data_IF_933271500244
#
_entry.id   IF_933271500244
#
_cell.length_a   1.000
_cell.length_b   1.000
_cell.length_c   1.000
_cell.angle_alpha   90.00
_cell.angle_beta   90.00
_cell.angle_gamma   90.00
#
_symmetry.space_group_name_H-M   'P 1'
#
loop_
_entity.id
_entity.type
_entity.pdbx_description
1 polymer ?
#
# COMPACT_ATOMS: atom_id res chain seq x y z
N UNK A 1 -39.76 24.16 6.84
CA UNK A 1 -38.50 23.37 6.17
C UNK A 1 -37.95 24.88 5.72
N UNK A 2 -36.83 25.07 6.00
CA UNK A 2 -36.20 26.39 5.99
C UNK A 2 -35.39 26.37 4.02
N UNK A 3 -35.58 27.27 3.79
CA UNK A 3 -35.38 27.43 2.41
C UNK A 3 -34.22 27.93 2.35
N UNK A 4 -33.75 28.52 2.90
CA UNK A 4 -32.00 28.97 2.57
C UNK A 4 -31.18 28.09 1.92
N UNK A 5 -31.03 28.07 0.53
CA UNK A 5 -29.94 27.67 -0.37
C UNK A 5 -28.59 27.38 0.80
N UNK A 6 -28.52 26.02 0.69
CA UNK A 6 -26.75 25.70 1.64
C UNK A 6 -25.80 25.54 0.81
N UNK A 7 -25.11 26.91 1.07
CA UNK A 7 -23.78 27.22 0.62
C UNK A 7 -22.89 26.29 0.81
N UNK A 8 -22.54 25.55 0.41
CA UNK A 8 -21.36 24.38 0.68
C UNK A 8 -19.98 25.00 -0.08
N UNK A 9 -19.46 24.89 1.40
CA UNK A 9 -17.87 25.80 1.30
C UNK A 9 -16.93 24.94 1.62
N UNK A 10 -15.26 25.12 1.12
CA UNK A 10 -14.76 24.12 1.43
C UNK A 10 -14.05 24.39 2.66
N UNK A 11 -14.05 22.86 3.58
CA UNK A 11 -13.11 22.87 4.92
C UNK A 11 -11.94 23.67 4.85
N UNK A 12 -11.03 23.38 4.05
CA UNK A 12 -10.13 23.85 4.63
C UNK A 12 -9.57 25.65 4.44
N UNK A 13 -10.36 25.99 3.31
CA UNK A 13 -9.68 27.52 2.48
C UNK A 13 -11.14 28.10 2.08
N UNK A 14 -12.26 27.93 2.67
CA UNK A 14 -13.75 28.78 3.39
C UNK A 14 -14.35 29.19 1.68
N UNK A 15 -13.75 29.12 0.73
CA UNK A 15 -13.87 30.00 -1.17
C UNK A 15 -15.39 28.68 -0.87
N UNK A 16 -16.45 29.81 -1.57
CA UNK A 16 -17.09 28.97 -2.68
C UNK A 16 -17.13 28.72 -3.74
N UNK A 17 -16.71 27.12 -3.77
CA UNK A 17 -16.53 26.85 -4.96
C UNK A 17 -17.06 25.35 -5.30
N UNK A 18 -17.18 24.89 -6.61
CA UNK A 18 -17.73 23.79 -6.45
C UNK A 18 -16.53 23.01 -6.22
N UNK A 19 -17.71 21.97 -4.95
CA UNK A 19 -16.85 20.51 -3.79
C UNK A 19 -17.69 19.36 -4.20
N UNK A 20 -15.94 18.78 -4.67
CA UNK A 20 -16.76 17.47 -4.85
C UNK A 20 -16.86 16.86 -3.53
N UNK A 21 -17.47 15.54 -3.13
CA UNK A 21 -17.75 14.65 -2.56
C UNK A 21 -16.69 13.61 -2.96
N UNK A 22 -15.35 13.59 -2.65
CA UNK A 22 -14.53 12.44 -3.34
C UNK A 22 -14.37 11.16 -1.78
N UNK A 23 -15.16 10.63 -2.70
CA UNK A 23 -15.55 9.09 -1.42
C UNK A 23 -14.25 8.51 -2.29
N UNK A 24 -13.16 8.64 -1.71
CA UNK A 24 -12.59 7.80 -2.55
C UNK A 24 -12.46 5.73 -1.93
N UNK A 25 -12.41 5.54 -3.52
CA UNK A 25 -12.76 3.85 -3.21
C UNK A 25 -10.94 3.52 -2.97
N UNK A 26 -10.81 3.56 -2.00
CA UNK A 26 -9.40 3.05 -1.67
C UNK A 26 -9.70 1.53 -0.71
N UNK A 27 -9.67 0.99 -1.57
CA UNK A 27 -9.82 -0.53 -1.30
C UNK A 27 -8.94 -1.03 -0.18
N UNK A 28 -8.61 -0.49 0.95
CA UNK A 28 -7.71 -0.77 2.05
C UNK A 28 -8.55 -1.03 3.30
N UNK A 29 -9.95 -1.25 3.32
CA UNK A 29 -10.80 -1.81 3.92
C UNK A 29 -10.33 -3.60 4.03
N UNK A 30 -10.34 -3.80 2.65
CA UNK A 30 -10.02 -5.48 3.01
C UNK A 30 -8.12 -5.80 3.50
N UNK A 31 -7.56 -4.67 3.75
CA UNK A 31 -6.55 -4.50 4.02
C UNK A 31 -6.11 -4.93 5.43
N UNK A 32 -6.91 -4.77 6.08
CA UNK A 32 -6.73 -4.16 7.86
C UNK A 32 -6.08 -3.31 8.07
N UNK A 33 -5.76 -2.22 7.20
CA UNK A 33 -4.78 -1.16 7.29
C UNK A 33 -5.90 0.02 7.20
N UNK A 34 -6.09 0.92 8.10
CA UNK A 34 -7.07 1.86 7.97
C UNK A 34 -6.66 3.02 7.26
N UNK A 35 -6.70 3.50 6.18
CA UNK A 35 -6.38 4.60 5.61
C UNK A 35 -6.66 5.78 6.84
N UNK A 36 -5.60 7.10 6.15
CA UNK A 36 -6.16 8.03 7.28
C UNK A 36 -7.34 8.82 7.03
N UNK A 37 -7.61 8.92 6.17
CA UNK A 37 -8.97 9.21 5.70
C UNK A 37 -10.16 8.70 6.46
N UNK A 38 -10.19 7.42 6.31
CA UNK A 38 -11.28 6.59 6.82
C UNK A 38 -11.07 6.59 8.74
N UNK A 39 -9.58 6.80 8.89
CA UNK A 39 -9.99 7.09 10.42
C UNK A 39 -10.53 8.37 11.35
N UNK A 40 -10.84 9.50 9.98
CA UNK A 40 -11.25 11.08 10.37
C UNK A 40 -12.71 10.78 11.35
N UNK A 41 -13.39 11.44 11.95
CA UNK A 41 -14.50 11.34 12.60
C UNK A 41 -15.63 11.79 11.69
N UNK A 42 -14.83 12.79 10.63
CA UNK A 42 -15.87 13.39 9.24
C UNK A 42 -14.76 13.87 8.25
N UNK A 43 -15.20 13.07 6.92
CA UNK A 43 -14.77 13.45 5.91
C UNK A 43 -14.60 14.92 5.41
N UNK A 44 -13.69 15.50 5.17
CA UNK A 44 -13.56 17.01 5.20
C UNK A 44 -14.15 17.12 3.65
N UNK A 45 -15.21 18.59 3.29
CA UNK A 45 -15.89 18.41 2.25
C UNK A 45 -15.02 19.80 1.62
N UNK A 46 -13.97 19.20 0.45
CA UNK A 46 -12.71 20.00 0.43
C UNK A 46 -12.85 20.57 -1.24
N UNK A 47 -11.88 21.33 -1.97
CA UNK A 47 -12.03 21.66 -3.25
C UNK A 47 -11.06 21.42 -3.97
N UNK A 48 -11.05 20.93 -5.34
CA UNK A 48 -10.12 19.94 -5.79
C UNK A 48 -8.83 20.26 -5.47
N UNK A 49 -8.63 22.42 -5.89
CA UNK A 49 -6.86 22.43 -4.93
C UNK A 49 -6.70 21.85 -3.81
N UNK A 50 -7.59 21.76 -2.91
CA UNK A 50 -7.31 21.62 -1.49
C UNK A 50 -7.37 20.02 -1.39
N UNK A 51 -7.37 19.21 -2.20
CA UNK A 51 -7.87 17.49 -1.96
C UNK A 51 -6.29 17.60 -2.52
N UNK A 52 -6.37 18.06 -3.90
CA UNK A 52 -4.74 17.66 -4.44
C UNK A 52 -3.74 18.35 -3.72
N UNK A 53 -3.90 19.14 -3.02
CA UNK A 53 -2.64 19.74 -1.69
C UNK A 53 -2.47 18.51 -0.54
N UNK A 54 -3.49 17.72 -0.17
CA UNK A 54 -3.57 17.26 0.77
C UNK A 54 -3.39 15.55 0.21
N UNK A 55 -3.99 15.51 -0.73
CA UNK A 55 -3.41 14.00 -1.46
C UNK A 55 -1.90 13.76 -1.75
N UNK A 56 -1.25 14.99 -2.09
CA UNK A 56 0.34 15.33 -2.36
C UNK A 56 1.32 15.38 -1.74
N UNK A 57 0.68 15.50 -0.21
CA UNK A 57 1.10 15.77 1.28
C UNK A 57 1.15 14.14 1.69
N UNK A 58 0.01 13.74 1.34
CA UNK A 58 -0.16 12.29 1.97
C UNK A 58 1.00 10.73 1.75
N UNK A 59 0.88 11.27 -0.41
CA UNK A 59 1.80 10.67 -0.90
C UNK A 59 3.78 10.75 -0.79
N UNK A 60 3.42 12.62 -0.13
CA UNK A 60 5.13 12.79 -0.08
C UNK A 60 5.65 12.58 1.49
N UNK A 61 4.34 11.92 2.49
CA UNK A 61 4.39 11.53 3.89
C UNK A 61 6.15 10.50 3.64
N UNK A 62 6.54 10.73 4.89
CA UNK A 62 7.93 9.91 4.75
C UNK A 62 7.82 8.48 5.24
N UNK A 63 6.89 8.64 5.82
CA UNK A 63 6.28 7.34 7.25
C UNK A 63 7.20 7.30 8.12
N UNK A 64 6.24 6.26 9.12
CA UNK A 64 7.30 6.46 10.56
C UNK A 64 8.50 5.58 9.96
N UNK A 65 9.26 6.47 11.05
CA UNK A 65 10.96 5.78 11.12
C UNK A 65 10.68 4.06 11.62
N UNK A 66 9.97 3.90 12.27
CA UNK A 66 9.03 2.20 12.51
C UNK A 66 8.78 1.99 11.44
N UNK A 67 7.89 2.21 10.54
CA UNK A 67 7.78 1.37 9.52
C UNK A 67 8.27 1.23 8.31
N UNK A 68 9.33 2.38 8.13
CA UNK A 68 10.37 2.05 7.26
C UNK A 68 11.41 1.45 7.51
N UNK A 69 12.13 1.33 9.06
CA UNK A 69 12.75 0.21 9.29
C UNK A 69 12.17 -1.24 8.94
N UNK A 70 11.13 -1.79 9.53
CA UNK A 70 10.07 -2.57 9.17
C UNK A 70 10.24 -3.26 8.13
N UNK A 71 9.67 -2.06 6.84
CA UNK A 71 9.83 -2.24 5.33
C UNK A 71 11.43 -2.81 4.97
N UNK A 72 12.49 -2.34 5.47
CA UNK A 72 13.81 -2.34 5.54
C UNK A 72 13.92 -3.84 5.53
N UNK A 73 14.10 -4.45 6.72
CA UNK A 73 13.88 -5.85 7.27
C UNK A 73 12.98 -6.94 6.24
N UNK A 74 12.32 -6.60 6.06
CA UNK A 74 11.19 -7.15 5.22
C UNK A 74 11.93 -7.38 3.80
N UNK A 75 12.36 -6.46 3.13
CA UNK A 75 13.55 -6.82 1.81
C UNK A 75 14.54 -7.20 2.01
N UNK A 76 15.41 -7.54 3.57
CA UNK A 76 16.40 -8.20 3.74
C UNK A 76 15.77 -9.66 3.35
N UNK A 77 15.29 -9.89 4.34
CA UNK A 77 14.07 -11.15 4.83
C UNK A 77 14.09 -12.08 3.00
N UNK A 78 12.87 -11.09 2.28
CA UNK A 78 12.83 -11.57 1.06
C UNK A 78 14.05 -11.67 0.33
N UNK A 79 15.33 -10.79 0.41
CA UNK A 79 16.26 -11.17 -0.29
C UNK A 79 17.27 -12.64 -0.31
N UNK A 80 16.81 -12.56 1.22
CA UNK A 80 17.80 -13.91 1.74
C UNK A 80 16.80 -15.06 1.82
N UNK A 81 15.82 -15.16 1.41
CA UNK A 81 14.76 -16.41 1.06
C UNK A 81 15.03 -16.79 -0.50
N UNK A 82 15.22 -15.37 -0.96
CA UNK A 82 15.08 -15.64 -2.27
C UNK A 82 16.71 -16.21 -2.73
N UNK A 83 17.78 -16.06 -2.27
CA UNK A 83 18.95 -17.27 -1.93
C UNK A 83 18.98 -18.57 -1.73
N UNK A 84 18.39 -18.12 -0.28
CA UNK A 84 18.12 -19.44 -0.13
C UNK A 84 17.27 -20.78 -0.76
N UNK A 85 16.38 -20.08 -1.66
CA UNK A 85 15.46 -21.03 -2.33
C UNK A 85 16.73 -21.14 -4.12
N UNK A 86 17.03 -20.17 -4.13
CA UNK A 86 17.79 -21.00 -5.58
C UNK A 86 19.40 -21.79 -4.90
N UNK A 87 19.68 -21.76 -3.68
CA UNK A 87 20.73 -22.61 -3.79
C UNK A 87 20.23 -24.25 -3.35
N UNK A 88 18.79 -24.65 -2.63
CA UNK A 88 18.00 -25.47 -2.28
C UNK A 88 17.83 -26.71 -4.10
N UNK A 89 17.19 -25.24 -4.76
CA UNK A 89 16.84 -25.80 -6.39
C UNK A 89 18.23 -26.44 -6.28
N UNK A 90 19.20 -25.75 -6.74
CA UNK A 90 20.47 -26.38 -7.04
C UNK A 90 21.00 -27.56 -6.48
N UNK A 91 20.94 -27.77 -5.16
CA UNK A 91 21.23 -28.68 -4.21
C UNK A 91 20.20 -30.17 -5.26
N UNK A 92 19.20 -29.57 -5.28
CA UNK A 92 18.18 -30.92 -5.54
C UNK A 92 18.61 -31.03 -6.92
N UNK A 93 18.74 -30.37 -7.97
CA UNK A 93 19.31 -30.48 -9.09
C UNK A 93 20.28 -31.76 -9.05
N UNK A 94 21.22 -31.61 -8.16
CA UNK A 94 22.29 -32.15 -7.99
C UNK A 94 22.23 -33.80 -7.73
N UNK A 95 21.08 -33.65 -6.84
CA UNK A 95 20.55 -34.87 -6.30
C UNK A 95 19.51 -35.39 -7.45
N UNK A 96 18.91 -35.29 -7.52
CA UNK A 96 18.18 -35.77 -8.62
C UNK A 96 19.29 -36.28 -10.29
N UNK A 97 20.28 -35.61 -10.60
CA UNK A 97 20.90 -35.87 -11.41
C UNK A 97 21.93 -37.31 -10.59
N UNK A 98 22.22 -37.35 -9.75
CA UNK A 98 22.71 -38.31 -8.87
C UNK A 98 22.19 -39.86 -9.05
N UNK A 99 20.87 -39.14 -8.66
CA UNK A 99 20.11 -40.24 -8.69
C UNK A 99 19.13 -41.26 -9.98
N UNK A 100 19.64 -40.46 -11.24
CA UNK A 100 19.14 -40.52 -11.88
C UNK A 100 20.58 -41.85 -13.07
N UNK A 101 21.95 -40.82 -12.48
CA UNK A 101 22.90 -41.73 -12.87
C UNK A 101 23.33 -42.73 -12.68
N UNK A 102 22.54 -43.01 -10.98
CA UNK A 102 22.81 -44.77 -10.37
C UNK A 102 21.34 -45.24 -11.28
N UNK A 103 20.08 -45.12 -11.58
CA UNK A 103 19.28 -45.67 -11.94
C UNK A 103 19.56 -46.16 -13.62
N UNK A 104 20.57 -45.68 -14.09
CA UNK A 104 21.08 -45.57 -15.55
C UNK A 104 22.22 -46.77 -15.42
N UNK A 105 23.00 -46.96 -14.29
CA UNK A 105 23.95 -47.83 -13.82
C UNK A 105 23.44 -49.52 -14.02
N UNK A 106 21.82 -49.49 -13.08
CA UNK A 106 21.93 -51.07 -12.86
C UNK A 106 20.79 -51.55 -14.01
N UNK A 107 20.50 -50.67 -14.73
CA UNK A 107 19.54 -51.40 -16.22
C UNK A 107 20.56 -51.95 -16.59
#
# INVERSE_FOLDING_TARGET
>A
MDTTPIEARCDHCTQTRPLFLYEPDHDFHLTGITCEWCRREKQPLLCVRCFSAETLREEADPGSPEDNALAAELIRITETNARVIARQEADKAVCDGIAQATENTDA
#
